data_IF_317016501536
#
_entry.id   IF_317016501536
#
_cell.length_a   1.000
_cell.length_b   1.000
_cell.length_c   1.000
_cell.angle_alpha   90.00
_cell.angle_beta   90.00
_cell.angle_gamma   90.00
#
_symmetry.space_group_name_H-M   'P 1'
#
loop_
_entity.id
_entity.type
_entity.pdbx_description
1 polymer ?
#
# COMPACT_ATOMS: atom_id res chain seq x y z
N UNK A 1 -32.02 5.36 81.23
CA UNK A 1 -31.14 6.35 80.68
C UNK A 1 -30.94 5.65 79.45
N UNK A 2 -30.75 5.58 78.75
CA UNK A 2 -30.66 4.68 77.37
C UNK A 2 -29.73 5.28 76.44
N UNK A 3 -28.79 5.31 75.72
CA UNK A 3 -27.53 5.75 75.12
C UNK A 3 -27.35 4.76 74.19
N UNK A 4 -28.50 4.94 73.09
CA UNK A 4 -27.73 4.30 71.91
C UNK A 4 -26.87 4.66 70.97
N UNK A 5 -25.97 4.04 71.03
CA UNK A 5 -24.73 4.25 69.76
C UNK A 5 -25.27 3.65 68.31
N UNK A 6 -25.61 4.98 67.22
CA UNK A 6 -25.44 4.79 65.84
C UNK A 6 -24.20 4.56 65.02
N UNK A 7 -24.01 3.31 64.90
CA UNK A 7 -22.58 2.67 63.94
C UNK A 7 -23.54 3.06 62.46
N UNK A 8 -22.69 3.75 62.08
CA UNK A 8 -22.54 4.15 60.64
C UNK A 8 -21.99 3.82 59.86
N UNK A 9 -22.47 2.59 59.19
CA UNK A 9 -21.57 1.81 58.12
C UNK A 9 -21.06 2.69 56.80
N UNK A 10 -20.26 2.96 56.55
CA UNK A 10 -19.90 3.90 55.41
C UNK A 10 -19.22 2.16 53.78
N UNK A 11 -20.14 2.34 53.22
CA UNK A 11 -20.27 1.90 51.97
C UNK A 11 -19.39 2.35 50.94
N UNK A 12 -17.94 1.55 50.99
CA UNK A 12 -17.16 1.92 49.72
C UNK A 12 -17.34 1.96 48.82
N UNK A 13 -17.68 2.48 47.39
CA UNK A 13 -17.80 2.19 46.46
C UNK A 13 -16.47 2.15 45.51
N UNK A 14 -16.33 0.65 44.93
CA UNK A 14 -14.86 0.65 44.25
C UNK A 14 -15.26 1.21 42.84
N UNK A 15 -15.10 2.29 42.11
CA UNK A 15 -15.29 2.42 41.14
C UNK A 15 -14.07 1.66 40.28
N UNK A 16 -14.76 0.26 39.40
CA UNK A 16 -13.63 -0.53 38.75
C UNK A 16 -13.80 0.27 37.23
N UNK A 17 -12.81 0.98 36.89
CA UNK A 17 -12.61 1.74 35.70
C UNK A 17 -12.08 0.17 34.35
N UNK A 18 -13.46 0.35 33.74
CA UNK A 18 -12.87 -0.97 32.87
C UNK A 18 -12.13 -0.43 31.83
N UNK A 19 -10.63 -0.44 31.78
CA UNK A 19 -10.08 -0.01 30.46
C UNK A 19 -10.60 -1.34 29.17
N UNK A 20 -11.44 -0.49 28.46
CA UNK A 20 -11.78 -0.92 27.06
C UNK A 20 -10.62 -0.60 26.19
N UNK A 21 -9.72 -1.53 25.94
CA UNK A 21 -9.05 -2.13 24.93
C UNK A 21 -9.61 -2.31 23.61
N UNK A 22 -9.67 -0.92 22.56
CA UNK A 22 -10.13 -0.77 21.51
C UNK A 22 -9.42 -1.92 20.17
N UNK A 23 -9.62 -3.13 20.10
CA UNK A 23 -9.22 -3.92 19.28
C UNK A 23 -9.82 -3.51 17.99
N UNK A 24 -8.59 -2.70 17.27
CA UNK A 24 -9.16 -1.92 15.74
C UNK A 24 -8.85 -3.83 14.83
N UNK A 25 -9.99 -3.97 14.28
CA UNK A 25 -10.15 -5.43 13.47
C UNK A 25 -10.03 -4.22 11.86
N UNK A 26 -8.70 -5.16 11.61
CA UNK A 26 -8.28 -4.42 10.46
C UNK A 26 -9.85 -4.36 9.43
N UNK A 27 -10.62 -4.39 8.46
CA UNK A 27 -11.13 -4.01 7.73
C UNK A 27 -11.16 -5.28 6.46
N UNK A 28 -11.66 -6.34 6.27
CA UNK A 28 -11.48 -6.98 5.25
C UNK A 28 -11.39 -6.17 3.86
N UNK A 29 -11.59 -5.03 3.33
CA UNK A 29 -11.45 -3.67 2.72
C UNK A 29 -9.77 -3.42 3.06
N UNK A 30 -9.13 -3.43 3.94
CA UNK A 30 -7.87 -3.04 3.95
C UNK A 30 -7.03 -3.93 3.04
N UNK A 31 -7.52 -5.34 3.31
CA UNK A 31 -6.73 -6.77 2.69
C UNK A 31 -6.94 -6.37 1.28
N UNK A 32 -8.25 -6.05 0.73
CA UNK A 32 -8.58 -6.34 -0.57
C UNK A 32 -7.20 -5.33 -1.39
N UNK A 33 -6.34 -4.50 -1.11
CA UNK A 33 -5.44 -4.41 -2.09
C UNK A 33 -4.03 -5.04 -1.91
N UNK A 34 -4.21 -6.04 -1.06
CA UNK A 34 -3.06 -6.83 -0.84
C UNK A 34 -2.74 -7.75 -1.78
N UNK A 35 -1.94 -8.45 -2.32
CA UNK A 35 -1.46 -9.37 -3.34
C UNK A 35 -0.47 -9.16 -4.96
N UNK A 36 -1.17 -9.52 -5.76
CA UNK A 36 -0.84 -9.42 -7.24
C UNK A 36 -1.30 -8.20 -8.10
N UNK A 37 -0.86 -7.33 -8.80
CA UNK A 37 -1.47 -6.43 -9.84
C UNK A 37 -0.40 -6.46 -11.27
N UNK A 38 -0.89 -5.56 -12.07
CA UNK A 38 0.01 -5.62 -13.60
C UNK A 38 -0.49 -4.26 -13.94
N UNK A 39 0.80 -3.72 -14.53
CA UNK A 39 0.93 -2.42 -15.15
C UNK A 39 0.37 -3.06 -16.43
N UNK A 40 0.05 -2.32 -17.31
CA UNK A 40 -1.20 -2.27 -18.75
C UNK A 40 -0.50 -1.55 -19.53
N UNK A 41 0.33 -1.44 -20.22
CA UNK A 41 0.68 -0.34 -21.53
C UNK A 41 -0.53 0.31 -22.10
N UNK A 42 -1.06 1.41 -21.94
CA UNK A 42 -2.40 2.20 -22.42
C UNK A 42 -2.63 2.02 -23.94
N UNK A 43 -1.45 1.92 -25.12
CA UNK A 43 -1.73 2.24 -25.97
C UNK A 43 -1.83 1.11 -27.00
N UNK A 44 -1.05 -0.09 -26.33
CA UNK A 44 -1.05 -1.79 -26.69
C UNK A 44 -2.04 -2.81 -25.89
N UNK A 45 -2.30 -2.22 -24.88
CA UNK A 45 -3.23 -3.00 -24.04
C UNK A 45 -2.49 -4.43 -23.31
N UNK A 46 -1.12 -4.30 -23.66
CA UNK A 46 0.05 -5.49 -23.00
C UNK A 46 0.31 -4.86 -21.50
N UNK A 47 0.56 -6.15 -21.10
CA UNK A 47 1.13 -6.41 -19.57
C UNK A 47 2.45 -5.78 -19.75
N UNK A 48 3.12 -4.51 -18.74
CA UNK A 48 4.57 -3.84 -18.80
C UNK A 48 5.32 -5.11 -17.61
N UNK A 49 4.46 -5.39 -16.51
CA UNK A 49 5.19 -5.74 -15.30
C UNK A 49 3.99 -6.22 -14.27
N UNK A 50 4.60 -7.41 -13.48
CA UNK A 50 3.72 -7.37 -12.32
C UNK A 50 4.39 -7.36 -11.27
N UNK A 51 3.42 -6.54 -9.91
CA UNK A 51 3.85 -6.07 -8.76
C UNK A 51 3.22 -7.12 -7.94
N UNK A 52 3.80 -7.19 -6.59
CA UNK A 52 3.38 -8.17 -5.25
C UNK A 52 3.06 -6.49 -4.45
N UNK A 53 1.74 -6.31 -4.11
CA UNK A 53 1.54 -5.34 -2.69
C UNK A 53 1.25 -6.39 -1.55
N UNK A 54 1.79 -5.89 -0.22
CA UNK A 54 2.16 -6.35 1.26
C UNK A 54 1.60 -5.05 2.09
N UNK A 55 1.43 -5.59 3.31
CA UNK A 55 1.53 -4.90 4.41
C UNK A 55 3.46 -5.20 4.93
N UNK A 56 4.19 -3.82 5.63
CA UNK A 56 5.07 -3.58 5.87
C UNK A 56 5.49 -2.74 7.08
N UNK A 57 5.30 -3.22 8.21
CA UNK A 57 4.66 -2.17 9.73
C UNK A 57 3.68 -1.26 9.63
N UNK A 58 2.49 -1.61 9.28
CA UNK A 58 1.67 -0.81 8.99
C UNK A 58 1.36 0.32 7.88
N UNK A 59 2.34 -0.21 6.84
CA UNK A 59 2.35 0.57 5.63
C UNK A 59 2.34 -0.22 3.99
N UNK A 60 1.65 0.44 3.33
CA UNK A 60 1.49 -0.77 2.56
C UNK A 60 2.65 -0.12 1.31
N UNK A 61 3.16 -2.00 0.96
CA UNK A 61 4.70 -1.48 0.45
C UNK A 61 4.83 -2.74 -1.13
N UNK A 62 5.39 -2.41 -1.79
CA UNK A 62 5.15 -3.04 -3.39
C UNK A 62 6.75 -3.60 -3.64
N UNK A 63 6.70 -4.28 -4.44
CA UNK A 63 7.64 -5.51 -5.08
C UNK A 63 7.51 -5.39 -6.59
N UNK A 64 8.46 -5.01 -7.50
CA UNK A 64 8.03 -5.72 -8.95
C UNK A 64 8.69 -7.47 -9.29
N UNK A 65 7.96 -8.39 -9.31
CA UNK A 65 7.68 -9.42 -9.44
C UNK A 65 7.81 -9.79 -10.71
N UNK A 66 7.82 -9.54 -11.87
CA UNK A 66 7.95 -9.82 -13.55
C UNK A 66 8.03 -8.23 -14.11
N UNK A 67 8.88 -8.64 -15.03
CA UNK A 67 8.88 -7.35 -16.14
C UNK A 67 8.69 -8.01 -17.58
N UNK A 68 8.51 -7.36 -18.49
CA UNK A 68 8.21 -7.69 -19.86
C UNK A 68 8.79 -6.71 -20.76
N UNK A 69 8.62 -7.17 -21.91
CA UNK A 69 9.52 -6.61 -22.88
C UNK A 69 8.09 -4.80 -23.28
N UNK A 70 9.09 -3.79 -23.92
CA UNK A 70 7.96 -2.76 -24.04
C UNK A 70 7.95 -2.55 -25.98
N UNK A 71 7.23 -2.68 -26.08
CA UNK A 71 7.05 -2.57 -27.84
C UNK A 71 8.61 -1.67 -28.43
N UNK A 72 8.88 -2.17 -29.17
CA UNK A 72 10.78 -1.73 -29.82
C UNK A 72 11.66 -2.40 -28.22
N UNK A 73 11.60 -2.32 -27.09
CA UNK A 73 12.62 -2.71 -26.06
C UNK A 73 12.55 -3.86 -25.26
N UNK A 74 13.80 -4.26 -25.40
CA UNK A 74 13.77 -5.60 -24.44
C UNK A 74 13.02 -5.08 -22.80
N UNK A 75 12.62 -6.48 -22.12
CA UNK A 75 12.05 -5.82 -20.56
C UNK A 75 13.44 -4.96 -19.65
N UNK A 76 13.61 -3.88 -19.10
CA UNK A 76 14.19 -3.44 -18.39
C UNK A 76 14.65 -4.76 -17.53
N UNK A 77 15.47 -5.03 -17.17
CA UNK A 77 16.12 -6.08 -16.42
C UNK A 77 17.01 -5.53 -14.86
N UNK A 78 17.97 -4.18 -15.40
CA UNK A 78 18.49 -3.67 -14.43
C UNK A 78 18.25 -2.27 -13.93
N UNK A 79 18.23 -1.77 -13.01
CA UNK A 79 17.84 -0.43 -12.80
C UNK A 79 18.88 0.64 -13.11
N UNK A 80 19.41 0.60 -14.06
CA UNK A 80 20.71 1.79 -14.57
C UNK A 80 20.53 3.01 -14.38
N UNK A 81 18.83 3.53 -14.51
CA UNK A 81 18.84 4.97 -14.04
C UNK A 81 19.07 5.17 -12.49
N UNK A 82 18.79 4.48 -11.66
CA UNK A 82 18.21 4.68 -10.36
C UNK A 82 19.57 5.17 -9.56
N UNK A 83 19.43 5.46 -8.30
CA UNK A 83 20.58 5.95 -7.53
C UNK A 83 21.00 5.44 -6.50
N UNK A 84 21.86 5.89 -5.65
CA UNK A 84 21.96 4.75 -4.40
C UNK A 84 22.23 3.77 -4.37
N UNK A 85 21.60 2.91 -3.29
CA UNK A 85 21.29 1.28 -3.06
C UNK A 85 20.88 0.20 -4.03
N UNK A 86 20.04 1.23 -5.06
CA UNK A 86 19.44 0.82 -5.88
C UNK A 86 19.91 0.46 -7.41
N UNK A 87 21.08 1.43 -7.51
CA UNK A 87 21.76 1.60 -8.47
C UNK A 87 22.55 0.15 -9.19
N UNK A 88 22.33 0.10 -10.43
CA UNK A 88 22.87 -1.51 -10.95
C UNK A 88 22.41 -2.63 -10.60
N UNK A 89 20.88 -2.32 -9.48
CA UNK A 89 19.86 -3.64 -9.15
C UNK A 89 19.37 -4.36 -9.68
N UNK A 90 19.13 -5.57 -10.05
CA UNK A 90 17.89 -6.43 -10.91
C UNK A 90 16.43 -5.71 -10.62
N UNK A 91 15.67 -5.26 -11.32
CA UNK A 91 14.64 -4.49 -11.09
C UNK A 91 13.39 -5.49 -11.17
N UNK A 92 13.23 -6.70 -11.02
CA UNK A 92 12.59 -7.83 -10.42
C UNK A 92 13.14 -8.01 -9.24
N UNK A 93 12.69 -7.92 -7.71
CA UNK A 93 12.90 -7.98 -6.47
C UNK A 93 13.07 -6.33 -6.06
N UNK A 94 12.72 -5.13 -6.64
CA UNK A 94 12.51 -3.94 -6.43
C UNK A 94 11.74 -3.88 -5.18
N UNK A 95 11.59 -3.07 -4.40
CA UNK A 95 10.53 -2.49 -3.78
C UNK A 95 10.85 -0.90 -4.41
N UNK A 96 9.80 -0.92 -5.13
CA UNK A 96 9.29 0.43 -6.08
C UNK A 96 8.00 1.16 -5.56
N UNK A 97 7.40 0.69 -4.47
CA UNK A 97 6.46 1.58 -3.77
C UNK A 97 6.15 1.70 -2.21
N UNK A 98 6.39 1.99 -1.72
CA UNK A 98 6.58 2.55 0.03
C UNK A 98 5.60 3.69 0.97
N UNK A 99 5.49 3.43 1.63
CA UNK A 99 5.39 4.24 3.15
C UNK A 99 3.86 4.83 2.70
N UNK A 100 3.03 4.22 2.23
CA UNK A 100 1.33 4.26 1.87
C UNK A 100 1.13 4.11 3.03
N UNK A 101 0.34 4.98 3.55
CA UNK A 101 -0.84 5.11 4.43
C UNK A 101 -2.04 5.01 4.26
N UNK A 102 -3.03 4.53 4.66
CA UNK A 102 -4.32 4.83 4.72
C UNK A 102 -4.58 6.40 4.91
N UNK A 103 -5.44 7.02 4.07
CA UNK A 103 -6.08 8.16 4.15
C UNK A 103 -7.21 8.35 5.17
N UNK A 104 -7.51 8.71 6.21
CA UNK A 104 -8.04 8.96 7.55
C UNK A 104 -9.83 8.89 7.16
N UNK A 105 -10.25 8.31 7.45
CA UNK A 105 -11.68 7.77 7.20
C UNK A 105 -12.04 6.75 5.78
N UNK A 106 -11.05 6.55 5.29
CA UNK A 106 -11.19 5.92 4.22
C UNK A 106 -10.25 4.23 4.19
N UNK A 107 -11.12 3.26 3.51
CA UNK A 107 -10.54 2.30 3.72
C UNK A 107 -9.79 1.83 1.72
N UNK A 108 -9.88 2.34 1.23
CA UNK A 108 -10.07 1.90 -0.36
C UNK A 108 -8.90 3.35 -0.76
N UNK A 109 -8.56 4.51 0.10
CA UNK A 109 -7.76 5.15 -0.48
C UNK A 109 -6.29 5.16 0.48
N UNK A 110 -4.90 5.68 -0.12
CA UNK A 110 -3.63 5.26 0.32
C UNK A 110 -2.74 6.46 0.55
N UNK A 111 -2.26 7.37 0.88
CA UNK A 111 -1.75 8.24 1.06
C UNK A 111 -0.50 8.77 1.23
N UNK A 112 0.50 9.38 0.91
CA UNK A 112 1.79 10.00 1.25
C UNK A 112 3.05 8.89 1.59
N UNK A 113 2.23 8.09 0.10
CA UNK A 113 2.70 7.19 -0.52
C UNK A 113 4.47 7.21 -1.36
N UNK A 114 5.58 7.19 -1.85
CA UNK A 114 6.47 7.34 -2.35
C UNK A 114 6.21 5.76 -3.90
N UNK A 115 6.95 6.36 -5.08
CA UNK A 115 6.72 5.63 -5.87
C UNK A 115 8.41 5.81 -6.92
N UNK A 116 8.98 4.48 -7.10
CA UNK A 116 9.89 4.85 -8.16
C UNK A 116 9.77 4.34 -9.15
N UNK A 117 10.14 4.74 -10.18
CA UNK A 117 10.19 4.65 -11.89
C UNK A 117 11.49 3.71 -12.10
N UNK A 118 11.60 2.83 -12.28
CA UNK A 118 13.18 2.13 -12.42
C UNK A 118 13.29 2.56 -14.32
N UNK A 119 12.59 3.19 -14.97
CA UNK A 119 12.78 3.78 -16.41
C UNK A 119 14.15 5.09 -16.46
N UNK A 120 13.64 5.49 -15.40
CA UNK A 120 14.33 7.61 -15.51
C UNK A 120 14.78 7.22 -14.10
N UNK A 121 14.85 6.04 -13.15
CA UNK A 121 15.70 5.91 -11.56
C UNK A 121 14.82 7.14 -10.67
N UNK A 122 13.79 8.15 -11.30
CA UNK A 122 13.23 9.02 -10.31
C UNK A 122 12.20 8.58 -8.92
N UNK A 123 12.00 8.62 -7.79
CA UNK A 123 11.09 8.89 -6.93
C UNK A 123 10.03 9.76 -7.09
N UNK A 124 9.11 9.59 -7.12
CA UNK A 124 7.84 10.21 -7.38
C UNK A 124 6.99 10.65 -5.84
N UNK A 125 6.03 11.01 -5.18
CA UNK A 125 5.18 10.91 -4.26
C UNK A 125 3.89 10.22 -5.01
N UNK A 126 3.02 9.77 -4.14
CA UNK A 126 2.28 9.09 -4.97
C UNK A 126 1.31 8.55 -3.87
N UNK A 127 -0.56 8.50 -4.41
CA UNK A 127 -1.43 8.17 -3.89
C UNK A 127 -1.94 7.01 -4.65
N UNK A 128 -2.90 6.43 -4.20
CA UNK A 128 -3.56 4.65 -4.58
C UNK A 128 -4.86 4.84 -4.00
N UNK A 129 -5.76 4.30 -4.98
CA UNK A 129 -7.39 4.26 -4.85
C UNK A 129 -8.10 3.02 -5.47
N UNK A 130 -8.09 2.03 -4.55
CA UNK A 130 -8.76 0.48 -4.83
C UNK A 130 -10.25 1.07 -5.11
N UNK A 131 -10.31 0.57 -6.66
CA UNK A 131 -11.89 1.00 -6.99
C UNK A 131 -13.08 -0.05 -6.05
N UNK A 132 -14.17 0.22 -6.04
CA UNK A 132 -15.24 -0.33 -5.10
C UNK A 132 -15.62 -1.60 -5.79
N UNK A 133 -15.15 -2.31 -6.62
CA UNK A 133 -15.06 -3.78 -7.34
C UNK A 133 -13.46 -4.34 -6.68
N UNK A 134 -13.02 -3.87 -6.49
CA UNK A 134 -11.51 -4.41 -5.90
C UNK A 134 -10.50 -4.97 -7.30
N UNK A 135 -10.93 -4.37 -8.40
CA UNK A 135 -10.41 -4.99 -9.67
C UNK A 135 -9.33 -3.77 -10.18
N UNK A 136 -9.02 -2.49 -10.56
CA UNK A 136 -8.83 -1.73 -10.47
C UNK A 136 -7.69 -0.89 -8.99
N UNK A 137 -6.82 -0.36 -9.16
CA UNK A 137 -5.93 -0.08 -8.09
C UNK A 137 -5.70 1.30 -9.24
N UNK A 138 -6.20 2.76 -8.95
CA UNK A 138 -5.63 3.47 -9.41
C UNK A 138 -4.11 4.26 -8.71
N UNK A 139 -3.35 4.83 -9.73
CA UNK A 139 -2.10 5.20 -8.69
C UNK A 139 -1.76 6.47 -9.59
N UNK A 140 -1.41 7.78 -8.74
CA UNK A 140 -1.23 8.89 -9.24
C UNK A 140 0.26 9.13 -8.84
N UNK A 141 0.99 9.12 -9.69
CA UNK A 141 2.58 9.63 -9.41
C UNK A 141 2.42 11.28 -9.30
N UNK A 142 3.18 11.85 -8.59
CA UNK A 142 3.44 13.29 -8.62
C UNK A 142 4.42 13.74 -7.97
N UNK A 143 5.15 15.20 -8.69
CA UNK A 143 5.93 16.39 -7.76
C UNK A 143 5.09 16.91 -7.14
N UNK A 144 5.24 17.59 -6.34
CA UNK A 144 4.85 18.48 -5.43
C UNK A 144 5.30 20.50 -5.69
N UNK A 145 4.84 20.86 -6.06
CA UNK A 145 5.42 22.52 -6.80
C UNK A 145 4.52 23.07 -5.60
N UNK A 146 3.50 24.18 -6.24
CA UNK A 146 1.87 25.00 -5.75
C UNK A 146 1.09 24.17 -5.94
N UNK A 147 1.18 22.86 -6.77
CA UNK A 147 0.00 22.23 -6.84
C UNK A 147 0.54 20.75 -6.73
N UNK A 148 -0.01 19.72 -6.95
CA UNK A 148 0.77 18.18 -7.86
C UNK A 148 0.07 18.10 -9.16
N UNK A 149 1.54 17.76 -9.19
CA UNK A 149 1.63 17.37 -11.31
C UNK A 149 2.13 16.33 -10.99
N UNK A 150 1.46 15.05 -11.99
CA UNK A 150 1.74 14.03 -12.46
C UNK A 150 1.23 13.30 -13.64
N UNK A 151 1.17 12.13 -12.89
CA UNK A 151 0.23 10.73 -13.74
C UNK A 151 -0.46 9.77 -13.32
N UNK A 152 -1.10 9.35 -13.77
CA UNK A 152 -2.23 8.66 -13.43
C UNK A 152 -1.84 7.33 -13.91
N UNK A 153 -1.54 5.96 -13.38
CA UNK A 153 -1.43 4.87 -13.66
C UNK A 153 -2.47 4.18 -12.97
N UNK A 154 -3.45 2.96 -14.02
CA UNK A 154 -4.32 2.29 -13.30
C UNK A 154 -4.04 1.05 -13.39
N UNK A 155 -3.56 0.09 -12.65
CA UNK A 155 -3.12 -1.15 -12.25
C UNK A 155 -4.82 -1.92 -12.11
N UNK A 156 -4.14 -3.35 -12.67
CA UNK A 156 -5.69 -4.38 -12.72
C UNK A 156 -4.82 -5.38 -12.29
N UNK A 157 -5.90 -6.95 -11.80
CA UNK A 157 -5.73 -7.92 -11.29
C UNK A 157 -5.34 -8.68 -12.51
N UNK A 158 -3.87 -9.40 -12.14
CA UNK A 158 -3.07 -10.42 -13.37
C UNK A 158 -4.33 -11.34 -13.40
N UNK A 159 -4.05 -12.25 -14.68
CA UNK A 159 -5.10 -13.59 -14.80
C UNK A 159 -4.29 -15.08 -14.29
N UNK A 160 -4.76 -15.82 -13.67
CA UNK A 160 -4.03 -17.04 -13.81
C UNK A 160 -3.20 -17.26 -14.35
N UNK A 161 -3.17 -17.00 -15.27
CA UNK A 161 -1.69 -17.69 -16.59
C UNK A 161 -0.77 -16.73 -16.61
N UNK A 162 -1.31 -15.29 -16.28
CA UNK A 162 0.02 -14.46 -16.48
C UNK A 162 0.72 -14.51 -15.01
N UNK A 163 0.04 -15.32 -13.73
CA UNK A 163 0.98 -15.43 -12.45
C UNK A 163 1.81 -17.08 -12.07
N UNK A 164 1.46 -17.76 -13.60
CA UNK A 164 2.35 -18.97 -13.90
C UNK A 164 4.23 -18.51 -14.07
N UNK A 165 4.49 -19.73 -12.86
CA UNK A 165 5.89 -19.17 -12.77
C UNK A 165 6.41 -18.30 -11.92
N UNK A 166 5.58 -17.65 -11.28
CA UNK A 166 5.99 -16.05 -10.43
C UNK A 166 6.82 -17.12 -9.04
N UNK A 167 7.85 -16.83 -8.60
CA UNK A 167 8.25 -17.77 -7.25
C UNK A 167 7.58 -16.67 -6.26
N UNK A 168 7.10 -17.31 -5.22
CA UNK A 168 6.20 -17.27 -4.21
C UNK A 168 7.28 -16.20 -3.17
#
# INVERSE_FOLDING_TARGET
>A
MNTQHRRTLFAGFVLASILSASVQTASADDKAVLGYWKHVDEDSGKTLSIFKLFEYQGKLVGKIVKTFPKQGKPAQTICTECAGRQKDKPVVGLIFFWDFVHEEGSTKKWVDGKILNPEDGKTYNAEAELSEDGKTLKVFGYIRLLFKVGGTSNWQRPTPAELQGLKS
#
